data_IF_903113738820
#
_entry.id   IF_903113738820
#
_cell.length_a   1.000
_cell.length_b   1.000
_cell.length_c   1.000
_cell.angle_alpha   90.00
_cell.angle_beta   90.00
_cell.angle_gamma   90.00
#
_symmetry.space_group_name_H-M   'P 1'
#
loop_
_entity.id
_entity.type
_entity.pdbx_description
1 polymer ?
#
# COMPACT_ATOMS: atom_id res chain seq x y z
N UNK A 1 10.57 26.08 -15.02
CA UNK A 1 11.17 24.60 -15.46
C UNK A 1 11.42 23.68 -14.83
N UNK A 2 10.83 22.63 -14.15
CA UNK A 2 9.82 22.03 -14.13
C UNK A 2 9.01 21.06 -12.81
N UNK A 3 7.67 22.29 -12.50
CA UNK A 3 7.42 21.37 -11.53
C UNK A 3 7.23 20.05 -11.19
N UNK A 4 7.55 19.13 -10.73
CA UNK A 4 7.76 17.72 -10.58
C UNK A 4 6.60 17.49 -9.92
N UNK A 5 5.52 16.99 -10.90
CA UNK A 5 4.13 16.72 -10.67
C UNK A 5 3.78 15.59 -9.85
N UNK A 6 4.65 15.30 -8.89
CA UNK A 6 4.70 13.70 -8.22
C UNK A 6 4.10 13.72 -7.23
N UNK A 7 3.04 14.51 -6.29
CA UNK A 7 2.08 14.27 -6.03
C UNK A 7 1.06 14.48 -6.26
N UNK A 8 0.49 14.61 -7.71
CA UNK A 8 -0.59 14.35 -8.19
C UNK A 8 -0.46 12.98 -8.81
N UNK A 9 0.53 12.11 -9.22
CA UNK A 9 0.07 10.72 -9.35
C UNK A 9 -0.19 9.95 -8.54
N UNK A 10 0.36 10.29 -6.64
CA UNK A 10 0.02 9.16 -5.49
C UNK A 10 -1.32 9.37 -5.16
N UNK A 11 -2.05 10.43 -5.44
CA UNK A 11 -3.42 10.64 -5.50
C UNK A 11 -4.01 10.07 -6.41
N UNK A 12 -3.89 9.45 -7.27
CA UNK A 12 -4.47 8.67 -8.87
C UNK A 12 -4.34 7.44 -8.52
N UNK A 13 -3.41 6.65 -7.63
CA UNK A 13 -3.00 5.58 -7.17
C UNK A 13 -4.34 4.94 -6.08
N UNK A 14 -4.11 5.74 -5.15
CA UNK A 14 -5.26 5.52 -4.19
C UNK A 14 -6.90 5.15 -4.64
N UNK A 15 -7.24 6.14 -6.38
CA UNK A 15 -7.88 5.55 -6.70
C UNK A 15 -7.87 4.39 -7.74
N UNK A 16 -6.61 4.20 -7.92
CA UNK A 16 -6.43 2.78 -9.06
C UNK A 16 -6.75 1.92 -8.21
N UNK A 17 -5.89 1.82 -6.91
CA UNK A 17 -6.15 0.44 -6.41
C UNK A 17 -7.39 0.16 -5.44
N UNK A 18 -8.43 1.60 -5.19
CA UNK A 18 -9.40 1.98 -4.57
C UNK A 18 -9.50 1.43 -3.32
N UNK A 19 -8.19 1.49 -2.32
CA UNK A 19 -8.03 0.95 -1.04
C UNK A 19 -9.17 1.20 -0.14
N UNK A 20 -9.68 2.18 -0.02
CA UNK A 20 -11.25 2.37 0.29
C UNK A 20 -11.82 1.08 0.53
N UNK A 21 -12.23 1.22 -1.06
CA UNK A 21 -13.27 -0.09 -1.03
C UNK A 21 -12.33 -1.84 -0.26
N UNK A 22 -11.43 -1.64 -0.76
CA UNK A 22 -10.57 -2.59 -0.05
C UNK A 22 -10.50 -2.95 1.41
N UNK A 23 -10.39 -1.72 1.83
CA UNK A 23 -10.54 -1.23 3.28
C UNK A 23 -11.98 -1.94 4.06
N UNK A 24 -12.91 -1.02 3.31
CA UNK A 24 -14.58 -1.02 3.42
C UNK A 24 -14.91 -3.00 3.50
N UNK A 25 -14.43 -3.64 2.47
CA UNK A 25 -15.04 -5.26 2.51
C UNK A 25 -14.19 -5.65 3.44
N UNK A 26 -12.78 -5.86 3.85
CA UNK A 26 -12.26 -6.03 5.30
C UNK A 26 -12.78 -6.27 6.33
N UNK A 27 -13.55 -4.66 6.63
CA UNK A 27 -14.04 -4.49 8.26
C UNK A 27 -15.42 -4.73 8.11
N UNK A 28 -15.88 -5.66 6.52
CA UNK A 28 -17.42 -6.29 6.54
C UNK A 28 -16.94 -7.37 7.01
N UNK A 29 -16.01 -7.95 6.29
CA UNK A 29 -16.11 -9.39 6.23
C UNK A 29 -14.94 -9.77 8.30
N UNK A 30 -14.44 -8.65 8.58
CA UNK A 30 -14.03 -8.63 10.13
C UNK A 30 -15.56 -8.39 10.82
N UNK A 31 -16.18 -7.52 10.91
CA UNK A 31 -17.55 -7.81 11.60
C UNK A 31 -18.69 -9.29 11.49
N UNK A 32 -18.27 -9.64 10.13
CA UNK A 32 -18.91 -10.77 10.09
C UNK A 32 -18.55 -12.06 11.18
N UNK A 33 -16.76 -12.02 11.35
CA UNK A 33 -15.64 -12.87 11.91
C UNK A 33 -16.35 -12.61 13.20
N UNK A 34 -17.04 -11.71 14.05
CA UNK A 34 -17.36 -10.89 15.11
C UNK A 34 -18.29 -11.59 15.60
N UNK A 35 -19.56 -12.51 14.51
CA UNK A 35 -20.75 -12.56 15.33
C UNK A 35 -20.63 -13.69 16.04
N UNK A 36 -21.59 -14.78 16.50
CA UNK A 36 -21.28 -15.31 17.64
C UNK A 36 -21.97 -16.85 17.18
N UNK A 37 -22.44 -16.74 15.78
CA UNK A 37 -22.51 -17.81 14.99
C UNK A 37 -21.71 -18.13 14.09
N UNK A 38 -20.51 -17.64 13.75
CA UNK A 38 -20.15 -17.40 12.36
C UNK A 38 -19.15 -18.67 12.70
N UNK A 39 -18.42 -19.11 13.71
CA UNK A 39 -18.18 -19.94 14.45
C UNK A 39 -18.49 -21.47 14.12
N UNK A 40 -20.07 -21.83 13.86
CA UNK A 40 -21.29 -22.52 13.92
C UNK A 40 -21.09 -23.60 12.57
N UNK A 41 -19.82 -22.54 11.64
CA UNK A 41 -19.86 -23.03 10.37
C UNK A 41 -18.28 -23.04 10.06
N UNK A 42 -17.52 -23.88 10.48
CA UNK A 42 -16.06 -24.22 10.26
C UNK A 42 -15.83 -24.26 8.85
N UNK A 43 -16.41 -24.59 8.11
CA UNK A 43 -16.25 -24.48 6.61
C UNK A 43 -16.57 -23.57 5.75
N UNK A 44 -17.87 -22.53 6.35
CA UNK A 44 -17.69 -21.04 5.80
C UNK A 44 -16.97 -20.28 6.08
N UNK A 45 -17.30 -20.78 7.65
CA UNK A 45 -15.54 -19.59 8.88
C UNK A 45 -14.43 -19.23 7.41
N UNK A 46 -13.59 -20.87 7.54
CA UNK A 46 -12.41 -20.67 6.67
C UNK A 46 -12.71 -19.73 5.64
N UNK A 47 -13.41 -19.97 4.58
CA UNK A 47 -13.40 -19.26 3.19
C UNK A 47 -13.27 -18.15 3.96
N UNK A 48 -14.18 -17.41 4.66
CA UNK A 48 -13.97 -15.74 5.05
C UNK A 48 -13.09 -15.42 5.64
N UNK A 49 -12.40 -16.30 6.76
CA UNK A 49 -11.09 -16.10 6.96
C UNK A 49 -9.55 -15.65 6.20
N UNK A 50 -9.61 -16.32 5.34
CA UNK A 50 -8.98 -16.04 4.28
C UNK A 50 -9.07 -15.57 2.67
N UNK A 51 -10.17 -15.24 3.22
CA UNK A 51 -10.46 -13.83 2.04
C UNK A 51 -9.79 -12.65 2.98
N UNK A 52 -10.69 -12.46 4.22
CA UNK A 52 -9.56 -11.18 5.69
C UNK A 52 -8.79 -10.81 5.30
N UNK A 53 -7.63 -12.21 5.23
CA UNK A 53 -6.27 -12.75 4.78
C UNK A 53 -5.89 -11.74 3.71
N UNK A 54 -6.66 -12.21 2.96
CA UNK A 54 -6.55 -11.55 1.23
C UNK A 54 -6.15 -10.39 1.13
N UNK A 55 -7.23 -9.73 1.37
CA UNK A 55 -7.35 -8.30 1.78
C UNK A 55 -6.56 -7.62 2.94
N UNK A 56 -6.32 -7.86 3.88
CA UNK A 56 -5.01 -7.35 4.86
C UNK A 56 -3.68 -7.48 3.96
N UNK A 57 -3.32 -8.12 3.03
CA UNK A 57 -2.45 -8.75 2.79
C UNK A 57 -2.23 -7.61 1.56
N UNK A 58 -3.35 -7.58 1.04
CA UNK A 58 -2.92 -6.50 -0.24
C UNK A 58 -3.05 -4.79 0.32
N UNK A 59 -3.64 -4.59 1.26
CA UNK A 59 -3.98 -3.21 2.42
C UNK A 59 -2.61 -2.54 2.64
N UNK A 60 -2.02 -3.95 3.83
CA UNK A 60 -0.90 -4.21 4.49
C UNK A 60 0.44 -3.33 3.21
N UNK A 61 0.83 -4.35 1.79
CA UNK A 61 1.35 -3.98 0.76
C UNK A 61 1.01 -2.59 0.15
N UNK A 62 0.09 -1.69 -0.02
CA UNK A 62 0.25 -0.70 -0.77
C UNK A 62 0.85 -0.09 0.72
N UNK A 63 -0.07 0.11 1.71
CA UNK A 63 0.54 1.19 3.18
C UNK A 63 2.09 1.29 3.26
N UNK A 64 2.70 0.00 2.73
CA UNK A 64 3.59 -0.33 3.12
C UNK A 64 4.86 0.51 2.08
N UNK A 65 4.07 0.55 0.63
CA UNK A 65 4.93 1.04 -0.46
C UNK A 65 4.57 2.77 -0.57
N UNK A 66 3.23 3.12 -0.20
CA UNK A 66 3.23 4.29 0.48
C UNK A 66 4.17 5.11 1.21
N UNK A 67 4.37 4.87 2.51
CA UNK A 67 5.11 5.27 3.40
C UNK A 67 6.78 5.36 3.15
N UNK A 68 6.74 4.10 2.03
CA UNK A 68 8.35 3.85 1.49
C UNK A 68 8.54 5.04 0.58
N UNK A 69 7.73 5.58 -0.15
CA UNK A 69 7.53 6.82 -1.23
C UNK A 69 7.63 7.97 -0.37
N UNK A 70 6.37 8.14 0.70
CA UNK A 70 6.51 9.70 1.40
C UNK A 70 8.47 9.72 1.97
N UNK A 71 8.70 8.53 2.63
CA UNK A 71 10.44 8.86 2.81
C UNK A 71 11.31 9.16 1.97
N UNK A 72 11.15 8.57 0.72
CA UNK A 72 11.88 9.15 -0.13
C UNK A 72 11.67 10.32 -0.72
N UNK A 73 9.95 10.86 -0.74
CA UNK A 73 10.19 12.51 -1.51
C UNK A 73 10.16 13.19 0.04
N UNK A 74 10.97 12.89 1.13
CA UNK A 74 11.11 14.00 2.14
C UNK A 74 12.55 13.65 2.01
N UNK A 75 13.37 12.33 1.81
CA UNK A 75 15.22 12.05 1.81
C UNK A 75 15.61 13.56 -0.19
N UNK A 76 14.40 13.29 -1.00
CA UNK A 76 14.78 14.19 -1.94
C UNK A 76 14.54 15.26 -1.59
N UNK A 77 13.66 15.86 -0.90
CA UNK A 77 13.87 17.54 -0.20
C UNK A 77 14.80 17.45 0.59
N UNK A 78 15.55 17.16 1.27
CA UNK A 78 16.23 17.31 2.03
C UNK A 78 17.94 17.09 1.03
N UNK A 79 17.59 16.33 -0.30
CA UNK A 79 18.81 16.19 -0.80
C UNK A 79 18.73 18.15 -1.78
N UNK A 80 17.62 18.27 -2.60
CA UNK A 80 17.65 19.92 -2.80
C UNK A 80 18.16 20.73 -1.56
N UNK A 81 17.57 20.50 -0.75
CA UNK A 81 18.03 21.73 0.43
C UNK A 81 19.30 21.84 0.46
N UNK A 82 20.28 20.35 1.00
CA UNK A 82 20.93 20.64 1.28
C UNK A 82 22.28 20.82 0.42
N UNK A 83 21.95 20.72 -1.02
CA UNK A 83 22.52 20.32 -2.30
C UNK A 83 23.84 18.67 -1.78
N UNK A 84 23.18 18.11 -0.54
CA UNK A 84 24.37 16.98 -0.51
C UNK A 84 24.02 15.85 -1.16
N UNK A 85 24.69 15.39 -2.32
CA UNK A 85 24.71 14.45 -2.97
C UNK A 85 24.83 12.76 -2.34
N UNK A 86 25.29 13.17 -0.84
CA UNK A 86 25.31 11.71 -0.49
C UNK A 86 24.49 10.40 -0.69
N UNK A 87 23.08 11.15 -0.20
CA UNK A 87 21.74 10.65 0.26
C UNK A 87 21.88 10.01 -1.40
N UNK A 88 21.75 10.36 -2.67
CA UNK A 88 21.71 10.19 -4.13
C UNK A 88 21.29 8.52 -4.34
N UNK A 89 22.50 7.90 -3.50
CA UNK A 89 22.60 6.29 -4.16
C UNK A 89 21.23 5.45 -2.87
N UNK A 90 21.32 6.09 -1.89
CA UNK A 90 20.25 5.90 -1.06
C UNK A 90 18.42 5.57 -1.77
N UNK A 91 18.36 6.61 -2.02
CA UNK A 91 17.45 7.69 -2.33
C UNK A 91 17.16 6.49 -4.39
N UNK A 92 17.79 6.43 -5.11
CA UNK A 92 17.72 5.19 -5.77
C UNK A 92 17.50 3.64 -5.60
N UNK A 93 18.24 3.41 -4.47
CA UNK A 93 17.60 2.36 -4.50
C UNK A 93 16.60 1.81 -3.65
N UNK A 94 15.86 2.66 -2.79
CA UNK A 94 14.80 3.14 -2.35
C UNK A 94 13.42 2.84 -3.56
N UNK A 95 13.82 3.87 -4.42
CA UNK A 95 13.22 3.88 -5.95
C UNK A 95 12.90 2.62 -6.41
N UNK A 96 14.29 1.73 -6.56
CA UNK A 96 14.00 0.44 -6.95
C UNK A 96 13.30 -0.63 -6.39
N UNK A 97 13.39 -0.45 -5.31
CA UNK A 97 12.30 -1.03 -4.00
C UNK A 97 11.11 -0.57 -4.34
N UNK A 98 10.91 0.74 -4.59
CA UNK A 98 9.30 1.19 -4.88
C UNK A 98 8.72 0.09 -6.00
N UNK A 99 9.61 0.23 -7.08
CA UNK A 99 9.31 -0.33 -8.60
C UNK A 99 8.90 -1.63 -8.03
N UNK A 100 9.90 -2.53 -7.37
CA UNK A 100 9.63 -3.71 -7.09
C UNK A 100 8.16 -4.00 -6.69
N UNK A 101 7.70 -3.62 -5.61
CA UNK A 101 6.70 -3.41 -4.88
C UNK A 101 4.87 -3.52 -5.63
N UNK A 102 5.49 -1.84 -6.35
CA UNK A 102 4.43 -1.63 -7.48
C UNK A 102 3.98 -2.65 -8.28
N UNK A 103 5.33 -3.65 -8.82
CA UNK A 103 4.83 -4.84 -10.07
C UNK A 103 4.37 -6.02 -8.98
N UNK A 104 4.38 -6.04 -7.94
CA UNK A 104 3.71 -7.41 -7.36
C UNK A 104 2.54 -6.17 -6.73
N UNK A 105 2.03 -5.43 -6.24
CA UNK A 105 0.95 -5.02 -6.12
C UNK A 105 -0.05 -5.24 -7.57
N UNK A 106 0.18 -4.93 -8.88
CA UNK A 106 -0.43 -5.03 -10.06
C UNK A 106 -0.51 -6.20 -10.49
N UNK A 107 0.25 -7.40 -9.84
CA UNK A 107 -0.14 -8.37 -10.48
C UNK A 107 -1.32 -9.16 -9.36
N UNK A 108 -1.92 -8.61 -8.54
CA UNK A 108 -2.37 -9.21 -7.40
C UNK A 108 -3.72 -8.79 -7.30
N UNK A 109 -4.28 -7.43 -8.24
CA UNK A 109 -5.58 -7.18 -8.63
C UNK A 109 -5.53 -7.31 -9.89
#
# INVERSE_FOLDING_TARGET
>A
MRSTNTHSTFRKWGGLFDVAHLEEKRDELEEQTAQPDFWSDVSGAQGIISQLQGYRTIIDQYRETEGLIEEAEIMLELVEEENSFEYLDEIKARLDRIGKKMEKLTLKV
#
